data_IF_556926729268
#
_entry.id   IF_556926729268
#
_cell.length_a   1.000
_cell.length_b   1.000
_cell.length_c   1.000
_cell.angle_alpha   90.00
_cell.angle_beta   90.00
_cell.angle_gamma   90.00
#
_symmetry.space_group_name_H-M   'P 1'
#
loop_
_entity.id
_entity.type
_entity.pdbx_description
1 polymer ?
#
# COMPACT_ATOMS: atom_id res chain seq x y z
N UNK A 1 -15.18 -14.84 -29.07
CA UNK A 1 -16.28 -14.65 -27.99
C UNK A 1 -15.07 -13.82 -27.23
N UNK A 2 -15.51 -13.18 -26.18
CA UNK A 2 -14.62 -12.76 -25.02
C UNK A 2 -14.53 -13.46 -23.91
N UNK A 3 -12.69 -13.51 -23.39
CA UNK A 3 -12.18 -14.67 -23.17
C UNK A 3 -12.74 -14.70 -21.24
N UNK A 4 -12.33 -15.82 -20.92
CA UNK A 4 -13.10 -15.81 -19.40
C UNK A 4 -12.04 -15.13 -18.43
N UNK A 5 -10.94 -14.67 -18.67
CA UNK A 5 -10.49 -13.62 -17.97
C UNK A 5 -10.81 -11.96 -18.22
N UNK A 6 -11.20 -11.61 -19.30
CA UNK A 6 -11.92 -10.34 -19.93
C UNK A 6 -12.89 -10.28 -19.14
N UNK A 7 -13.99 -11.46 -18.64
CA UNK A 7 -15.23 -11.52 -18.30
C UNK A 7 -15.19 -11.29 -16.56
N UNK A 8 -14.45 -11.96 -16.24
CA UNK A 8 -13.86 -11.66 -14.95
C UNK A 8 -12.97 -9.90 -14.49
N UNK A 9 -12.44 -9.90 -15.30
CA UNK A 9 -11.76 -8.44 -15.14
C UNK A 9 -12.98 -7.16 -15.19
N UNK A 10 -13.98 -7.98 -15.93
CA UNK A 10 -15.25 -6.59 -16.11
C UNK A 10 -15.99 -6.48 -14.96
N UNK A 11 -16.18 -7.34 -14.36
CA UNK A 11 -17.32 -7.84 -13.48
C UNK A 11 -16.54 -7.35 -11.77
N UNK A 12 -15.47 -7.51 -12.31
CA UNK A 12 -14.30 -6.99 -10.94
C UNK A 12 -14.43 -5.66 -11.15
N UNK A 13 -14.09 -4.90 -12.12
CA UNK A 13 -13.91 -3.55 -12.32
C UNK A 13 -15.66 -2.78 -12.43
N UNK A 14 -16.20 -3.07 -12.37
CA UNK A 14 -17.75 -3.05 -12.44
C UNK A 14 -18.24 -3.10 -11.07
N UNK A 15 -17.68 -4.11 -10.02
CA UNK A 15 -17.72 -4.09 -8.85
C UNK A 15 -17.50 -2.57 -8.35
N UNK A 16 -16.08 -2.78 -8.30
CA UNK A 16 -14.80 -1.72 -8.03
C UNK A 16 -15.66 0.12 -8.10
N UNK A 17 -16.07 0.15 -9.60
CA UNK A 17 -16.89 1.31 -10.07
C UNK A 17 -18.76 1.46 -9.24
N UNK A 18 -18.97 0.42 -8.37
CA UNK A 18 -20.33 0.59 -7.81
C UNK A 18 -21.32 0.34 -8.79
N UNK A 19 -21.25 -0.35 -10.13
CA UNK A 19 -21.95 -0.97 -10.88
C UNK A 19 -23.21 -2.48 -10.82
N UNK A 20 -22.15 -2.46 -9.65
CA UNK A 20 -22.76 -4.20 -9.11
C UNK A 20 -23.50 -3.69 -7.57
N UNK A 21 -24.88 -3.76 -7.73
CA UNK A 21 -25.40 -4.16 -6.31
C UNK A 21 -25.66 -5.15 -5.97
N UNK A 22 -24.70 -5.61 -5.23
CA UNK A 22 -25.00 -7.50 -4.62
C UNK A 22 -25.91 -7.34 -3.80
N UNK A 23 -26.79 -6.37 -3.06
CA UNK A 23 -27.53 -5.79 -1.86
C UNK A 23 -29.00 -6.15 -2.71
N UNK A 24 -29.18 -5.63 -3.44
CA UNK A 24 -30.46 -5.44 -4.35
C UNK A 24 -30.68 -6.78 -5.69
N UNK A 25 -29.60 -7.67 -5.97
CA UNK A 25 -29.28 -8.74 -6.64
C UNK A 25 -29.41 -7.89 -8.34
N UNK A 26 -29.10 -6.84 -8.42
CA UNK A 26 -29.26 -6.48 -9.56
C UNK A 26 -27.61 -6.27 -10.08
N UNK A 27 -27.32 -6.97 -10.62
CA UNK A 27 -25.97 -7.13 -12.08
C UNK A 27 -26.43 -6.73 -13.38
N UNK A 28 -27.80 -5.93 -13.03
CA UNK A 28 -28.47 -5.09 -14.10
C UNK A 28 -27.52 -3.67 -14.63
N UNK A 29 -27.24 -3.19 -13.49
CA UNK A 29 -26.67 -2.06 -13.57
C UNK A 29 -25.21 -2.07 -14.61
N UNK A 30 -24.47 -2.85 -14.20
CA UNK A 30 -23.17 -3.14 -15.30
C UNK A 30 -23.65 -3.99 -16.56
N UNK A 31 -24.66 -4.57 -16.95
CA UNK A 31 -25.31 -5.32 -17.85
C UNK A 31 -25.71 -3.94 -18.59
N UNK A 32 -27.07 -2.87 -18.35
CA UNK A 32 -27.40 -1.86 -18.78
C UNK A 32 -26.02 -0.79 -19.42
N UNK A 33 -25.01 -1.00 -18.50
CA UNK A 33 -24.22 0.36 -18.97
C UNK A 33 -23.14 -0.54 -20.03
N UNK A 34 -22.85 -1.92 -20.28
CA UNK A 34 -22.09 -2.55 -21.45
C UNK A 34 -23.05 -2.60 -22.44
N UNK A 35 -24.16 -2.70 -21.82
CA UNK A 35 -25.46 -2.57 -23.02
C UNK A 35 -25.28 -1.61 -24.25
N UNK A 36 -25.57 -0.07 -23.86
CA UNK A 36 -25.28 1.29 -24.46
C UNK A 36 -23.86 0.97 -25.01
N UNK A 37 -22.33 0.05 -25.16
CA UNK A 37 -21.22 0.20 -26.12
C UNK A 37 -21.39 -0.96 -26.83
N UNK A 38 -21.85 -1.67 -26.35
CA UNK A 38 -21.65 -3.22 -27.45
C UNK A 38 -23.04 -3.67 -28.03
N UNK A 39 -24.26 -3.13 -28.38
CA UNK A 39 -25.58 -3.41 -27.68
C UNK A 39 -25.66 -5.29 -27.98
N UNK A 40 -24.50 -5.77 -26.53
CA UNK A 40 -25.20 -7.12 -26.21
C UNK A 40 -25.91 -7.38 -25.26
N UNK A 41 -26.66 -8.19 -25.20
CA UNK A 41 -27.71 -8.42 -23.89
C UNK A 41 -26.54 -9.28 -23.04
N UNK A 42 -25.64 -10.29 -23.11
CA UNK A 42 -24.75 -10.70 -22.44
C UNK A 42 -23.25 -10.48 -22.27
N UNK A 43 -22.55 -10.34 -21.36
CA UNK A 43 -21.43 -10.15 -21.43
C UNK A 43 -20.32 -11.51 -22.10
N UNK A 44 -20.94 -12.47 -21.97
CA UNK A 44 -20.51 -13.47 -22.78
C UNK A 44 -20.15 -13.56 -24.44
N UNK A 45 -21.31 -12.62 -25.12
CA UNK A 45 -21.54 -12.69 -26.58
C UNK A 45 -20.67 -11.31 -26.87
N UNK A 46 -19.93 -10.76 -26.28
CA UNK A 46 -18.84 -9.81 -26.67
C UNK A 46 -18.14 -10.39 -27.40
N UNK A 47 -17.64 -9.83 -28.34
CA UNK A 47 -15.77 -9.90 -28.83
C UNK A 47 -14.49 -9.72 -28.09
N UNK A 48 -13.42 -10.14 -28.12
CA UNK A 48 -12.65 -9.92 -27.39
C UNK A 48 -12.59 -8.32 -27.27
N UNK A 49 -12.36 -7.76 -28.80
CA UNK A 49 -12.28 -6.99 -28.89
C UNK A 49 -13.35 -5.43 -28.22
N UNK A 50 -14.74 -6.13 -28.27
CA UNK A 50 -15.47 -5.41 -27.30
C UNK A 50 -15.39 -5.56 -26.08
N UNK A 51 -14.94 -6.52 -25.63
CA UNK A 51 -14.06 -6.74 -23.95
C UNK A 51 -13.28 -5.86 -23.46
N UNK A 52 -12.14 -5.56 -24.30
CA UNK A 52 -11.11 -4.62 -24.03
C UNK A 52 -11.61 -3.50 -24.05
N UNK A 53 -12.88 -2.90 -25.02
CA UNK A 53 -12.98 -1.63 -25.39
C UNK A 53 -13.74 -1.65 -23.85
N UNK A 54 -14.78 -2.38 -24.09
CA UNK A 54 -15.47 -2.25 -22.55
C UNK A 54 -14.34 -1.94 -20.85
N UNK A 55 -13.59 -2.98 -21.02
CA UNK A 55 -12.68 -2.81 -19.78
C UNK A 55 -11.87 -1.34 -19.76
N UNK A 56 -11.51 -0.90 -21.13
CA UNK A 56 -11.07 0.48 -20.81
C UNK A 56 -11.76 1.56 -20.01
N UNK A 57 -13.07 1.46 -20.97
CA UNK A 57 -13.99 2.16 -20.27
C UNK A 57 -14.63 2.41 -19.00
N UNK A 58 -14.44 1.04 -18.66
CA UNK A 58 -14.92 0.58 -16.85
C UNK A 58 -13.71 1.32 -16.14
N UNK A 59 -11.85 1.17 -16.64
CA UNK A 59 -11.19 1.57 -16.02
C UNK A 59 -11.01 3.34 -16.04
N UNK A 60 -11.46 3.64 -17.03
CA UNK A 60 -11.96 5.05 -16.90
C UNK A 60 -13.25 5.70 -15.80
N UNK A 61 -14.17 5.22 -16.19
CA UNK A 61 -15.23 5.20 -15.50
C UNK A 61 -15.12 4.94 -13.95
N UNK A 62 -14.62 4.11 -13.57
CA UNK A 62 -14.48 3.98 -12.46
C UNK A 62 -13.01 4.74 -11.87
N UNK A 63 -11.74 5.06 -12.50
CA UNK A 63 -11.25 6.60 -12.57
C UNK A 63 -12.12 7.48 -11.95
N UNK A 64 -13.43 8.14 -12.31
CA UNK A 64 -13.72 9.38 -12.04
C UNK A 64 -14.90 8.68 -11.07
N UNK A 65 -15.23 7.57 -11.13
CA UNK A 65 -16.33 7.60 -9.80
C UNK A 65 -15.91 7.04 -8.59
N UNK A 66 -14.83 6.20 -8.63
CA UNK A 66 -14.27 5.44 -7.74
C UNK A 66 -13.59 6.67 -6.35
N UNK A 67 -14.23 6.39 -4.87
CA UNK A 67 -13.56 7.21 -4.07
C UNK A 67 -12.28 7.82 -4.21
N UNK A 68 -11.10 8.80 -4.30
CA UNK A 68 -9.63 8.88 -4.66
C UNK A 68 -9.54 7.97 -3.41
N UNK A 69 -8.31 7.41 -3.43
CA UNK A 69 -7.45 6.57 -2.19
C UNK A 69 -7.56 7.73 -1.47
N UNK A 70 -7.80 7.67 0.14
CA UNK A 70 -7.56 8.60 1.24
C UNK A 70 -6.19 8.14 1.46
N UNK A 71 -5.53 9.55 1.48
CA UNK A 71 -4.21 10.21 1.43
C UNK A 71 -4.00 9.68 3.16
N UNK A 72 -2.32 9.29 3.48
CA UNK A 72 -1.82 9.39 4.39
C UNK A 72 -2.46 10.52 5.99
N UNK A 73 -2.79 10.33 6.87
CA UNK A 73 -3.16 11.59 7.80
C UNK A 73 -2.07 12.48 8.38
N UNK A 74 -1.91 13.15 8.62
CA UNK A 74 -0.97 13.96 9.77
C UNK A 74 -0.75 13.38 10.81
N UNK A 75 -1.52 12.11 11.81
CA UNK A 75 -1.38 11.29 12.92
C UNK A 75 -0.31 10.54 12.29
N UNK A 76 -0.73 10.12 11.36
CA UNK A 76 0.13 8.64 10.65
C UNK A 76 1.69 9.30 10.24
N UNK A 77 1.76 10.41 9.74
CA UNK A 77 2.66 11.23 9.06
C UNK A 77 4.03 11.23 10.35
N UNK A 78 3.06 12.20 11.31
CA UNK A 78 3.93 12.29 12.76
C UNK A 78 3.85 10.96 13.16
N UNK A 79 3.35 9.73 13.64
CA UNK A 79 3.85 8.93 13.96
C UNK A 79 4.88 8.04 13.46
N UNK A 80 4.96 8.44 12.15
CA UNK A 80 6.19 7.36 10.91
C UNK A 80 7.41 8.06 11.50
N UNK A 81 7.51 9.81 11.95
CA UNK A 81 8.46 10.16 12.16
C UNK A 81 9.17 10.53 13.67
N UNK A 82 7.93 10.06 14.87
CA UNK A 82 8.33 9.51 15.87
C UNK A 82 8.72 8.21 16.16
N UNK A 83 8.74 7.24 15.32
CA UNK A 83 9.36 5.82 15.14
C UNK A 83 10.25 6.24 14.74
N UNK A 84 10.92 6.74 13.38
CA UNK A 84 11.87 7.02 13.15
C UNK A 84 13.15 8.10 14.30
N UNK A 85 12.87 8.63 14.59
CA UNK A 85 13.33 9.58 15.71
C UNK A 85 13.81 8.17 16.91
N UNK A 86 12.94 7.66 17.44
CA UNK A 86 13.51 6.65 18.32
C UNK A 86 14.29 5.31 17.58
N UNK A 87 13.83 5.04 16.84
CA UNK A 87 15.20 4.60 15.90
C UNK A 87 16.50 4.48 15.94
N UNK A 88 16.64 6.09 15.31
CA UNK A 88 17.76 6.75 14.97
C UNK A 88 18.46 7.18 17.00
N UNK A 89 17.64 7.08 17.78
CA UNK A 89 18.48 6.86 19.25
C UNK A 89 19.00 5.78 19.38
N UNK A 90 17.90 4.90 19.51
CA UNK A 90 18.65 3.44 19.62
C UNK A 90 19.39 2.81 18.53
N UNK A 91 20.01 3.18 17.21
CA UNK A 91 20.35 2.37 16.13
C UNK A 91 20.69 3.94 15.65
N UNK A 92 22.26 4.47 16.13
CA UNK A 92 22.27 5.46 15.43
C UNK A 92 23.03 5.62 13.94
N UNK A 93 23.22 6.60 13.21
CA UNK A 93 23.30 6.51 11.90
C UNK A 93 23.80 7.64 10.75
N UNK A 94 24.61 7.94 10.21
CA UNK A 94 24.86 8.79 9.36
C UNK A 94 24.31 9.42 8.35
N UNK A 95 23.45 8.50 8.27
CA UNK A 95 21.71 8.80 7.39
C UNK A 95 20.72 9.40 8.52
N UNK A 96 20.35 10.57 7.74
CA UNK A 96 19.41 12.18 8.66
C UNK A 96 18.34 10.99 8.58
N UNK A 97 17.32 10.59 9.65
CA UNK A 97 16.23 10.35 10.40
C UNK A 97 15.41 10.51 9.02
N UNK A 98 14.77 11.59 8.58
CA UNK A 98 14.11 12.05 6.89
C UNK A 98 14.84 11.03 6.09
N UNK A 99 15.85 10.40 5.90
CA UNK A 99 16.50 10.20 4.56
C UNK A 99 16.24 8.21 4.60
N UNK A 100 16.37 7.61 5.87
CA UNK A 100 16.32 6.83 6.50
C UNK A 100 14.81 6.03 6.36
N UNK A 101 13.75 7.24 6.88
CA UNK A 101 12.49 6.93 6.48
C UNK A 101 12.44 6.95 4.91
N UNK A 102 12.18 7.98 4.66
CA UNK A 102 12.07 7.62 2.62
C UNK A 102 12.52 6.51 2.05
N UNK A 103 13.41 5.90 2.45
CA UNK A 103 14.05 4.73 2.04
C UNK A 103 13.28 3.67 2.59
N UNK A 104 12.15 3.60 3.91
CA UNK A 104 11.02 2.75 4.43
C UNK A 104 10.19 3.00 3.53
N UNK A 105 9.27 4.09 3.51
CA UNK A 105 8.48 4.34 2.42
C UNK A 105 8.62 3.68 1.08
N UNK A 106 9.40 3.81 0.15
CA UNK A 106 9.73 3.75 -0.80
C UNK A 106 9.83 1.84 -1.04
N UNK A 107 10.10 1.24 0.21
CA UNK A 107 10.48 0.16 0.55
C UNK A 107 8.94 -0.46 0.38
N UNK A 108 8.18 0.07 1.27
CA UNK A 108 6.72 -0.52 1.26
C UNK A 108 5.97 -0.11 -0.01
N UNK A 109 5.85 1.12 -0.90
CA UNK A 109 4.71 1.41 -1.71
C UNK A 109 5.44 0.84 -2.62
N UNK A 110 6.87 0.40 -3.28
CA UNK A 110 7.75 0.17 -4.21
C UNK A 110 7.95 1.18 -5.20
N UNK A 111 7.88 2.24 -4.58
CA UNK A 111 7.54 3.48 -5.74
C UNK A 111 9.10 3.95 -5.13
N UNK A 112 9.79 4.63 -6.49
CA UNK A 112 10.86 6.06 -6.16
C UNK A 112 10.28 7.35 -5.37
N UNK A 113 10.90 7.44 -4.14
CA UNK A 113 10.85 9.02 -3.76
C UNK A 113 11.66 9.62 -3.62
N UNK A 114 10.81 10.73 -4.64
CA UNK A 114 12.23 11.79 -5.07
C UNK A 114 12.55 13.00 -3.54
N UNK A 115 13.84 12.77 -3.13
CA UNK A 115 14.46 13.60 -2.23
C UNK A 115 13.82 15.13 -2.15
N UNK A 116 13.35 15.79 -3.29
CA UNK A 116 13.31 17.19 -3.23
C UNK A 116 11.52 17.24 -3.25
N UNK A 117 10.87 16.44 -2.95
CA UNK A 117 9.47 16.43 -2.43
C UNK A 117 9.21 16.01 -1.03
N UNK A 118 7.90 15.60 -0.69
CA UNK A 118 7.12 15.45 0.48
C UNK A 118 7.36 14.26 0.22
N UNK A 119 8.44 13.23 1.43
CA UNK A 119 8.52 11.76 1.27
C UNK A 119 7.38 11.05 1.11
N UNK A 120 5.79 11.90 1.57
CA UNK A 120 4.77 10.97 1.84
C UNK A 120 3.62 11.43 0.47
N UNK A 121 4.44 11.88 -0.77
CA UNK A 121 3.64 12.25 -1.94
C UNK A 121 3.15 11.08 -2.22
N UNK A 122 1.77 10.87 -2.61
CA UNK A 122 0.95 9.98 -2.88
C UNK A 122 0.46 9.00 -2.36
N UNK A 123 1.15 9.14 -0.63
CA UNK A 123 1.48 7.84 -0.24
C UNK A 123 -0.15 7.78 0.71
N UNK A 124 -0.75 6.47 -0.10
CA UNK A 124 -2.00 5.83 0.89
C UNK A 124 -1.96 5.77 2.07
N UNK A 125 -3.18 6.39 2.79
CA UNK A 125 -3.68 5.71 4.21
C UNK A 125 -3.59 4.50 4.60
N UNK A 126 -3.76 3.45 3.71
CA UNK A 126 -3.25 1.92 4.18
C UNK A 126 -1.54 1.75 3.59
N UNK A 127 -0.76 2.14 2.72
CA UNK A 127 0.41 2.62 2.95
C UNK A 127 1.13 2.72 4.13
N UNK A 128 0.40 4.14 4.86
CA UNK A 128 0.63 4.81 6.01
C UNK A 128 0.72 3.52 6.86
N UNK A 129 -0.06 3.01 7.86
CA UNK A 129 -0.57 1.75 8.42
C UNK A 129 0.82 1.05 8.02
N UNK A 130 0.90 0.19 6.76
CA UNK A 130 1.94 -0.55 6.59
C UNK A 130 3.20 0.06 6.93
N UNK A 131 3.62 1.41 6.56
CA UNK A 131 5.28 2.34 7.31
C UNK A 131 5.09 1.65 8.74
N UNK A 132 4.02 2.50 9.05
CA UNK A 132 3.78 2.38 10.96
C UNK A 132 4.31 1.00 11.37
N UNK A 133 3.86 -0.33 10.96
CA UNK A 133 3.94 -1.50 11.59
C UNK A 133 5.26 -2.00 11.07
N UNK A 134 6.13 -1.81 9.65
CA UNK A 134 7.11 -1.72 9.80
C UNK A 134 8.20 -1.43 10.68
N UNK A 135 8.25 0.19 10.77
CA UNK A 135 8.86 0.65 11.44
C UNK A 135 8.67 0.43 13.12
N UNK A 136 7.44 -0.05 13.58
CA UNK A 136 7.42 -0.65 15.61
C UNK A 136 8.01 -2.26 14.95
N UNK A 137 7.98 -2.73 14.02
CA UNK A 137 9.04 -4.17 13.98
C UNK A 137 10.52 -3.72 13.80
N UNK A 138 10.84 -3.11 13.52
CA UNK A 138 12.39 -2.58 12.98
C UNK A 138 12.84 -1.74 14.53
N UNK A 139 12.19 -1.07 15.32
CA UNK A 139 12.29 -0.31 16.99
C UNK A 139 12.06 -1.44 17.68
N UNK A 140 11.56 -2.30 17.67
CA UNK A 140 11.91 -3.86 18.82
C UNK A 140 12.81 -4.25 18.36
N UNK A 141 13.05 -4.84 16.75
CA UNK A 141 14.09 -5.52 16.48
C UNK A 141 15.65 -4.80 17.11
N UNK A 142 16.30 -3.42 16.94
CA UNK A 142 16.69 -3.03 17.53
C UNK A 142 16.75 -2.66 19.01
N UNK A 143 15.89 -3.09 19.39
CA UNK A 143 15.89 -2.54 21.05
C UNK A 143 16.24 -4.10 21.67
N UNK A 144 15.58 -5.13 21.20
CA UNK A 144 16.27 -6.41 21.43
C UNK A 144 18.02 -7.00 21.40
N UNK A 145 18.12 -6.12 20.38
CA UNK A 145 19.60 -6.19 19.74
C UNK A 145 20.41 -5.10 21.14
N UNK A 146 20.07 -4.35 21.11
CA UNK A 146 20.58 -3.51 22.32
C UNK A 146 20.43 -4.42 23.83
N UNK A 147 19.52 -4.91 23.99
CA UNK A 147 19.33 -5.93 25.72
C UNK A 147 20.54 -6.81 25.39
N UNK A 148 20.23 -7.26 24.42
CA UNK A 148 21.39 -8.68 24.09
C UNK A 148 23.03 -8.14 24.29
N UNK A 149 23.36 -7.75 23.35
CA UNK A 149 24.43 -6.24 23.94
C UNK A 149 24.88 -6.09 25.15
N UNK A 150 23.88 -5.71 26.12
CA UNK A 150 23.80 -5.16 27.22
C UNK A 150 24.01 -6.55 27.97
N UNK A 151 23.30 -7.54 27.69
CA UNK A 151 23.79 -8.82 28.61
C UNK A 151 25.27 -10.02 28.02
N UNK A 152 25.44 -9.36 27.23
CA UNK A 152 26.84 -9.87 26.86
C UNK A 152 28.50 -9.43 27.21
N UNK A 153 28.24 -7.78 28.13
CA UNK A 153 29.01 -7.62 28.15
C UNK A 153 29.83 -7.42 29.48
N UNK A 154 28.66 -7.87 30.67
CA UNK A 154 28.66 -7.91 31.72
C UNK A 154 29.12 -9.52 32.22
N UNK A 155 29.67 -10.37 31.67
CA UNK A 155 29.97 -11.63 32.02
C UNK A 155 31.72 -11.63 32.00
N UNK A 156 32.59 -10.56 31.80
CA UNK A 156 33.74 -10.31 30.87
C UNK A 156 34.61 -9.83 32.32
N UNK A 157 34.31 -9.03 33.22
CA UNK A 157 34.51 -8.05 34.28
C UNK A 157 35.36 -8.79 35.50
N UNK A 158 36.00 -10.01 35.63
CA UNK A 158 35.79 -11.06 36.41
C UNK A 158 37.44 -11.34 36.54
N UNK A 159 38.51 -10.88 36.46
CA UNK A 159 39.89 -11.63 36.14
C UNK A 159 40.90 -10.83 36.21
N UNK A 160 40.79 -10.16 37.51
CA UNK A 160 42.14 -9.17 37.83
C UNK A 160 42.96 -10.63 38.68
N UNK A 161 43.99 -10.62 38.54
CA UNK A 161 45.21 -11.86 39.25
C UNK A 161 45.37 -11.21 40.03
N UNK A 162 45.85 -11.30 41.44
CA UNK A 162 46.75 -11.03 42.06
C UNK A 162 48.23 -11.46 41.70
N UNK A 163 49.70 -10.24 42.53
CA UNK A 163 50.74 -10.67 42.74
C UNK A 163 51.00 -11.56 43.01
#
# INVERSE_FOLDING_TARGET
MATKEQIRRIYALGAAAGLLDRSAGNDDNLHLWIKQFSLKDHISELTEQQADFIIKHLEEYRSQVAPKPELVTEEQKSLCFKLMYRIADISPSEIKPRERLRGVISKVTGREIRPDRDIFFNVTRSEGSQIIELLKRILRSEQNKLKRSSKNGTCNAGKEEPP
#
